data_IF_600727246142
#
_entry.id   IF_600727246142
#
_cell.length_a   1.000
_cell.length_b   1.000
_cell.length_c   1.000
_cell.angle_alpha   90.00
_cell.angle_beta   90.00
_cell.angle_gamma   90.00
#
_symmetry.space_group_name_H-M   'P 1'
#
loop_
_entity.id
_entity.type
_entity.pdbx_description
1 polymer ?
#
# COMPACT_ATOMS: atom_id res chain seq x y z
N UNK A 1 -25.85 31.71 -6.04
CA UNK A 1 -25.08 32.18 -4.83
C UNK A 1 -24.57 30.81 -4.48
N UNK A 2 -23.73 30.21 -5.65
CA UNK A 2 -23.08 28.47 -5.40
C UNK A 2 -21.70 28.43 -5.55
N UNK A 3 -21.07 29.75 -6.06
CA UNK A 3 -19.43 29.42 -5.75
C UNK A 3 -18.62 29.04 -4.25
N UNK A 4 -19.38 29.20 -3.22
CA UNK A 4 -18.68 28.81 -1.68
C UNK A 4 -19.15 27.31 -1.43
N UNK A 5 -20.15 26.63 -1.77
CA UNK A 5 -20.44 24.98 -2.42
C UNK A 5 -19.60 24.08 -2.74
N UNK A 6 -19.17 25.11 -3.75
CA UNK A 6 -18.60 24.49 -5.06
C UNK A 6 -16.89 24.23 -4.11
N UNK A 7 -16.58 25.48 -4.30
CA UNK A 7 -15.78 25.77 -3.58
C UNK A 7 -15.00 24.85 -2.08
N UNK A 8 -15.57 24.28 -1.25
CA UNK A 8 -16.11 23.39 -0.43
C UNK A 8 -15.68 22.10 -0.51
N UNK A 9 -16.84 21.76 -1.59
CA UNK A 9 -17.01 20.58 -2.50
C UNK A 9 -14.96 19.70 -2.79
N UNK A 10 -14.56 20.94 -3.39
CA UNK A 10 -13.47 20.54 -4.15
C UNK A 10 -12.22 20.21 -3.11
N UNK A 11 -12.14 21.44 -2.08
CA UNK A 11 -11.31 22.09 -0.52
C UNK A 11 -11.21 20.50 -0.24
N UNK A 12 -12.84 19.83 0.26
CA UNK A 12 -12.77 18.79 0.80
C UNK A 12 -11.96 17.32 0.05
N UNK A 13 -12.32 17.38 -0.99
CA UNK A 13 -12.42 16.22 -2.43
C UNK A 13 -10.49 16.33 -2.16
N UNK A 14 -9.75 16.90 -2.67
CA UNK A 14 -8.88 17.41 -2.97
C UNK A 14 -7.55 17.00 -1.28
N UNK A 15 -8.14 17.22 0.14
CA UNK A 15 -7.82 17.23 1.50
C UNK A 15 -8.20 15.80 1.78
N UNK A 16 -9.05 15.13 1.09
CA UNK A 16 -9.39 13.50 1.59
C UNK A 16 -8.55 12.82 0.46
N UNK A 17 -8.03 13.73 -0.81
CA UNK A 17 -7.27 12.46 -2.01
C UNK A 17 -5.58 12.79 -1.01
N UNK A 18 -5.06 13.46 -0.86
CA UNK A 18 -3.84 13.69 0.05
C UNK A 18 -3.88 12.94 1.15
N UNK A 19 -4.86 12.85 1.90
CA UNK A 19 -4.97 12.28 3.09
C UNK A 19 -5.05 10.50 3.02
N UNK A 20 -5.52 10.33 1.99
CA UNK A 20 -5.75 9.01 0.90
C UNK A 20 -4.38 8.89 0.71
N UNK A 21 -3.46 9.18 -0.12
CA UNK A 21 -2.11 9.16 -0.50
C UNK A 21 -0.79 8.89 0.49
N UNK A 22 -0.87 9.84 1.37
CA UNK A 22 -0.29 9.41 2.83
C UNK A 22 -0.13 8.78 3.30
N UNK A 23 -1.61 8.03 3.50
CA UNK A 23 -1.92 6.55 3.93
C UNK A 23 -1.24 5.72 3.39
N UNK A 24 -1.13 5.51 2.33
CA UNK A 24 -1.15 4.59 0.94
C UNK A 24 0.44 4.75 1.50
N UNK A 25 0.92 5.83 1.06
CA UNK A 25 2.43 5.72 1.05
C UNK A 25 3.27 5.24 2.50
N UNK A 26 2.48 5.27 3.44
CA UNK A 26 2.89 5.14 4.68
C UNK A 26 2.84 3.47 4.99
N UNK A 27 1.41 3.17 4.40
CA UNK A 27 1.58 1.45 4.28
C UNK A 27 2.52 0.51 3.30
N UNK A 28 2.58 1.76 2.69
CA UNK A 28 3.48 0.82 1.06
C UNK A 28 4.88 1.01 2.13
N UNK A 29 5.39 1.99 2.76
CA UNK A 29 6.88 1.58 3.90
C UNK A 29 6.97 0.86 4.36
N UNK A 30 5.76 0.50 5.08
CA UNK A 30 5.50 -0.33 6.29
C UNK A 30 5.76 -1.76 5.83
N UNK A 31 4.81 -2.03 4.98
CA UNK A 31 4.82 -3.20 3.86
C UNK A 31 6.29 -3.26 3.22
N UNK A 32 7.55 -2.50 2.97
CA UNK A 32 8.56 -2.43 2.80
C UNK A 32 9.59 -3.26 3.94
N UNK A 33 9.52 -2.59 4.87
CA UNK A 33 10.14 -3.21 6.09
C UNK A 33 10.08 -4.68 6.41
N UNK A 34 8.33 -5.12 6.29
CA UNK A 34 8.08 -6.45 6.11
C UNK A 34 8.54 -7.22 5.38
N UNK A 35 9.07 -6.69 4.33
CA UNK A 35 9.66 -7.36 3.18
C UNK A 35 11.43 -7.57 3.29
N UNK A 36 11.96 -6.06 3.59
CA UNK A 36 13.25 -6.83 4.24
C UNK A 36 13.59 -7.42 5.57
N UNK A 37 12.70 -7.23 6.50
CA UNK A 37 13.12 -8.69 7.43
C UNK A 37 12.34 -9.97 7.17
N UNK A 38 11.37 -9.89 6.45
CA UNK A 38 10.92 -11.40 6.12
C UNK A 38 11.56 -11.63 5.18
N UNK A 39 12.32 -12.83 4.10
CA UNK A 39 12.32 -13.06 2.97
C UNK A 39 11.45 -13.74 1.89
N UNK A 40 9.89 -13.79 2.71
CA UNK A 40 8.83 -14.20 1.90
C UNK A 40 7.48 -12.77 2.52
N UNK A 41 6.61 -12.77 1.21
CA UNK A 41 5.74 -12.06 2.49
C UNK A 41 4.36 -12.56 1.33
N UNK A 42 3.22 -12.07 2.18
CA UNK A 42 1.59 -12.90 1.41
C UNK A 42 0.94 -11.76 1.74
N UNK A 43 -0.12 -11.49 0.84
CA UNK A 43 -0.90 -10.44 0.59
C UNK A 43 -1.81 -10.87 2.33
N UNK A 44 -1.86 -12.35 3.10
CA UNK A 44 -2.65 -12.61 4.20
C UNK A 44 -1.68 -11.58 5.31
N UNK A 45 -0.41 -11.56 4.91
CA UNK A 45 0.72 -10.97 6.09
C UNK A 45 0.64 -9.27 5.92
N UNK A 46 0.53 -8.57 4.24
CA UNK A 46 0.73 -7.42 4.41
C UNK A 46 -0.88 -6.95 5.06
N UNK A 47 -2.34 -7.68 4.54
CA UNK A 47 -3.35 -7.21 5.45
C UNK A 47 -2.99 -7.22 6.87
N UNK A 48 -2.85 -8.12 7.32
CA UNK A 48 -2.44 -7.96 8.81
C UNK A 48 -1.53 -6.60 9.34
N UNK A 49 -0.10 -6.49 9.14
CA UNK A 49 0.34 -5.54 9.26
C UNK A 49 0.01 -4.37 9.45
N UNK A 50 -1.35 -3.99 8.06
CA UNK A 50 -1.88 -2.67 7.89
C UNK A 50 -3.39 -2.48 8.19
N UNK A 51 -3.73 -3.97 9.23
CA UNK A 51 -5.64 -3.77 10.23
C UNK A 51 -6.03 -3.08 8.78
N UNK A 52 -6.15 -3.63 7.70
CA UNK A 52 -6.75 -3.17 6.03
C UNK A 52 -7.25 -3.97 5.68
N UNK A 53 -8.24 -3.58 4.37
CA UNK A 53 -9.24 -4.32 3.87
C UNK A 53 -8.04 -5.47 2.26
N UNK A 54 -8.28 -6.52 2.25
CA UNK A 54 -7.74 -7.46 1.63
C UNK A 54 -7.67 -6.49 0.13
N UNK A 55 -8.22 -6.06 -0.27
CA UNK A 55 -8.33 -5.26 -1.57
C UNK A 55 -6.78 -3.75 -1.15
N UNK A 56 -7.12 -3.39 -0.62
CA UNK A 56 -5.69 -2.23 0.03
C UNK A 56 -4.61 -3.13 0.09
N UNK A 57 -4.38 -4.00 0.50
CA UNK A 57 -3.07 -5.14 0.80
C UNK A 57 -2.84 -5.63 -0.77
N UNK A 58 -3.56 -6.11 -1.31
CA UNK A 58 -3.50 -6.25 -3.28
C UNK A 58 -2.77 -5.10 -3.83
N UNK A 59 -3.49 -3.99 -3.36
CA UNK A 59 -2.68 -2.35 -3.74
C UNK A 59 -1.39 -2.53 -3.76
N UNK A 60 -0.91 -2.58 -2.36
CA UNK A 60 0.34 -2.16 -1.73
C UNK A 60 0.84 -3.56 -2.43
N UNK A 61 0.36 -4.53 -2.35
CA UNK A 61 1.73 -5.84 -2.75
C UNK A 61 1.93 -5.52 -4.44
N UNK A 62 1.12 -4.81 -5.06
CA UNK A 62 1.04 -4.73 -6.47
C UNK A 62 2.30 -3.58 -6.65
N UNK A 63 1.96 -2.89 -5.88
CA UNK A 63 3.20 -1.57 -5.19
C UNK A 63 4.55 -2.01 -5.72
N UNK A 64 4.35 -2.96 -4.29
CA UNK A 64 5.66 -3.47 -4.25
C UNK A 64 6.17 -4.23 -5.17
N UNK A 65 5.39 -4.81 -5.79
CA UNK A 65 5.66 -5.63 -7.39
C UNK A 65 6.61 -4.57 -8.50
N UNK A 66 5.95 -3.10 -8.65
CA UNK A 66 6.04 -2.47 -9.27
C UNK A 66 7.42 -1.37 -9.31
N UNK A 67 7.48 -1.67 -8.14
CA UNK A 67 8.47 -0.81 -7.22
C UNK A 67 10.06 -2.08 -7.32
N UNK A 68 10.16 -3.27 -7.44
CA UNK A 68 11.01 -4.28 -7.64
C UNK A 68 11.21 -4.56 -5.92
N UNK A 69 10.24 -4.49 -4.87
CA UNK A 69 10.60 -5.13 -3.22
C UNK A 69 10.57 -6.33 -3.43
N UNK A 70 9.50 -7.23 -3.97
CA UNK A 70 9.19 -8.15 -4.26
C UNK A 70 9.06 -8.90 -5.44
N UNK A 71 8.92 -10.07 -5.44
CA UNK A 71 8.47 -11.25 -7.07
C UNK A 71 7.02 -10.99 -7.54
N UNK A 72 6.52 -11.51 -8.27
CA UNK A 72 5.30 -12.24 -8.30
C UNK A 72 4.86 -13.20 -7.48
N UNK A 73 3.81 -13.47 -7.62
CA UNK A 73 3.16 -14.57 -7.01
C UNK A 73 3.41 -16.07 -7.15
N UNK A 74 4.25 -16.91 -6.69
CA UNK A 74 4.38 -17.90 -6.95
C UNK A 74 3.26 -18.90 -6.67
N UNK A 75 3.12 -20.46 -7.12
CA UNK A 75 1.93 -21.05 -7.04
C UNK A 75 1.00 -21.30 -5.78
N UNK A 76 1.96 -21.23 -4.49
CA UNK A 76 0.90 -20.97 -3.63
C UNK A 76 0.81 -19.53 -3.05
N UNK A 77 0.82 -18.67 -4.19
CA UNK A 77 0.69 -17.07 -3.38
C UNK A 77 1.20 -16.03 -2.79
N UNK A 78 2.75 -16.86 -2.61
CA UNK A 78 3.83 -16.25 -1.65
C UNK A 78 4.45 -15.39 -2.71
N UNK A 79 5.07 -14.29 -2.06
CA UNK A 79 6.05 -13.65 -2.71
C UNK A 79 7.64 -13.10 -2.31
N UNK A 80 8.77 -13.36 -2.77
CA UNK A 80 9.90 -13.73 -2.73
C UNK A 80 9.91 -12.28 -2.50
N UNK A 81 11.13 -11.77 -1.01
CA UNK A 81 11.52 -10.31 -0.98
C UNK A 81 12.82 -10.36 -1.93
N UNK A 82 13.24 -9.31 -2.35
CA UNK A 82 14.44 -8.90 -3.05
C UNK A 82 15.05 -8.00 -2.94
N UNK A 83 14.43 -7.25 -1.69
CA UNK A 83 15.28 -6.17 -0.26
C UNK A 83 15.50 -7.13 0.54
N UNK A 84 16.55 -7.18 0.61
CA UNK A 84 17.39 -7.91 2.09
C UNK A 84 17.56 -6.89 3.43
N UNK A 85 17.60 -7.26 4.51
CA UNK A 85 18.87 -6.06 5.38
C UNK A 85 20.23 -7.29 5.40
N UNK A 86 21.04 -6.38 5.19
CA UNK A 86 22.16 -6.73 4.89
C UNK A 86 23.18 -6.91 6.14
#
# INVERSE_FOLDING_TARGET
MDNLKVKYRIENEALFSRQFEDRTALNYRYAVELAKKNKKVSISEIQRLLNGGYNHACTIANKLIENKVITEPGPDGTRESLVYEG
#
